data_IF_046679147694
#
_entry.id   IF_046679147694
#
_cell.length_a   1.000
_cell.length_b   1.000
_cell.length_c   1.000
_cell.angle_alpha   90.00
_cell.angle_beta   90.00
_cell.angle_gamma   90.00
#
_symmetry.space_group_name_H-M   'P 1'
#
loop_
_entity.id
_entity.type
_entity.pdbx_description
1 polymer ?
#
# COMPACT_ATOMS: atom_id res chain seq x y z
N UNK A 1 2.45 -5.65 -23.47
CA UNK A 1 1.63 -4.88 -23.61
C UNK A 1 0.38 -4.74 -23.43
N UNK A 2 -0.24 -5.58 -24.11
CA UNK A 2 -1.45 -5.19 -24.49
C UNK A 2 -2.28 -5.86 -23.12
N UNK A 3 -1.71 -6.55 -22.48
CA UNK A 3 -2.95 -7.43 -21.14
C UNK A 3 -2.47 -6.03 -20.41
N UNK A 4 -2.12 -5.42 -20.35
CA UNK A 4 -1.27 -4.35 -19.18
C UNK A 4 -2.72 -2.89 -19.47
N UNK A 5 -2.80 -2.77 -21.03
CA UNK A 5 -3.76 -1.74 -21.18
C UNK A 5 -5.07 -1.75 -21.05
N UNK A 6 -5.64 -3.56 -21.23
CA UNK A 6 -7.21 -4.06 -21.28
C UNK A 6 -6.73 -3.63 -19.68
N UNK A 7 -6.20 -4.59 -18.84
CA UNK A 7 -6.30 -4.23 -17.46
C UNK A 7 -6.48 -2.95 -16.93
N UNK A 8 -5.59 -1.72 -17.27
CA UNK A 8 -5.97 -0.57 -16.64
C UNK A 8 -7.43 0.47 -17.62
N UNK A 9 -7.65 -0.25 -18.58
CA UNK A 9 -8.73 0.12 -18.77
C UNK A 9 -10.20 -0.14 -18.13
N UNK A 10 -10.35 -1.59 -17.74
CA UNK A 10 -11.15 -2.10 -16.86
C UNK A 10 -11.29 -1.33 -14.93
N UNK A 11 -9.68 -1.37 -14.98
CA UNK A 11 -9.52 -0.64 -13.97
C UNK A 11 -10.48 0.87 -13.83
N UNK A 12 -10.35 1.56 -14.76
CA UNK A 12 -10.93 2.43 -14.75
C UNK A 12 -12.90 2.45 -15.02
N UNK A 13 -12.89 1.60 -15.65
CA UNK A 13 -14.37 1.13 -15.81
C UNK A 13 -14.81 0.89 -14.52
N UNK A 14 -14.09 0.24 -13.58
CA UNK A 14 -14.51 -0.28 -12.41
C UNK A 14 -14.58 1.08 -11.77
N UNK A 15 -14.31 2.03 -11.64
CA UNK A 15 -13.84 3.08 -10.58
C UNK A 15 -15.38 3.83 -9.99
N UNK A 16 -15.87 3.94 -10.94
CA UNK A 16 -17.45 4.75 -10.29
C UNK A 16 -18.19 3.67 -9.69
N UNK A 17 -17.80 2.17 -9.71
CA UNK A 17 -18.65 1.14 -8.93
C UNK A 17 -17.66 0.61 -7.59
N UNK A 18 -16.73 1.81 -7.54
CA UNK A 18 -15.90 1.24 -6.10
C UNK A 18 -16.53 2.02 -4.92
N UNK A 19 -17.22 2.68 -5.07
CA UNK A 19 -17.41 3.83 -3.55
C UNK A 19 -18.93 3.19 -3.18
N UNK A 20 -20.07 2.18 -4.33
CA UNK A 20 -20.88 1.37 -4.32
C UNK A 20 -20.59 -0.15 -3.42
N UNK A 21 -19.05 -0.49 -4.21
CA UNK A 21 -18.47 -1.66 -3.31
C UNK A 21 -17.90 -1.26 -2.19
N UNK A 22 -17.03 -0.46 -1.61
CA UNK A 22 -17.23 0.57 -0.13
C UNK A 22 -18.29 0.51 0.97
N UNK A 23 -19.01 0.63 0.30
CA UNK A 23 -20.65 0.93 1.26
C UNK A 23 -20.71 -0.42 1.90
N UNK A 24 -20.96 -1.80 0.48
CA UNK A 24 -21.05 -2.82 1.31
C UNK A 24 -20.06 -3.24 2.01
N UNK A 25 -18.82 -2.90 1.92
CA UNK A 25 -18.15 -2.89 2.67
C UNK A 25 -18.22 -3.11 4.21
N UNK A 26 -18.55 -1.60 4.24
CA UNK A 26 -18.77 -0.39 5.49
C UNK A 26 -19.68 -1.17 6.25
N UNK A 27 -20.83 -2.02 5.47
CA UNK A 27 -22.50 -2.26 6.58
C UNK A 27 -21.77 -3.81 6.73
N UNK A 28 -20.53 -4.23 6.30
CA UNK A 28 -20.43 -5.98 6.59
C UNK A 28 -19.15 -5.58 7.48
N UNK A 29 -18.71 -4.75 7.93
CA UNK A 29 -18.07 -4.15 8.91
C UNK A 29 -16.42 -4.47 8.89
N UNK A 30 -15.98 -4.35 7.27
CA UNK A 30 -15.07 -4.90 6.47
C UNK A 30 -13.99 -3.45 6.07
N UNK A 31 -14.31 -2.77 6.62
CA UNK A 31 -14.06 -1.03 6.65
C UNK A 31 -13.96 0.02 7.39
N UNK A 32 -13.00 0.52 7.69
CA UNK A 32 -12.86 1.95 8.29
C UNK A 32 -13.42 3.15 8.22
N UNK A 33 -14.72 3.59 8.65
CA UNK A 33 -14.97 4.36 8.08
C UNK A 33 -14.40 6.20 7.98
N UNK A 34 -13.47 6.61 9.01
CA UNK A 34 -12.80 6.99 8.93
C UNK A 34 -11.95 7.23 8.45
N UNK A 35 -11.02 5.93 7.96
CA UNK A 35 -9.93 5.96 6.79
C UNK A 35 -10.21 5.95 5.58
N UNK A 36 -11.77 6.05 5.01
CA UNK A 36 -12.08 5.65 3.81
C UNK A 36 -11.35 6.33 2.52
N UNK A 37 -10.61 7.33 3.10
CA UNK A 37 -9.84 8.15 2.02
C UNK A 37 -8.65 7.63 1.85
N UNK A 38 -7.98 6.89 2.44
CA UNK A 38 -7.08 6.11 2.20
C UNK A 38 -7.04 4.81 0.79
N UNK A 39 -8.39 4.39 0.78
CA UNK A 39 -8.61 3.51 -0.28
C UNK A 39 -8.83 4.49 -1.59
N UNK A 40 -8.83 5.55 -1.71
CA UNK A 40 -8.72 6.38 -2.93
C UNK A 40 -7.51 6.78 -3.15
N UNK A 41 -6.53 6.38 -2.19
CA UNK A 41 -5.34 7.05 -2.63
C UNK A 41 -4.52 8.41 -1.40
N UNK A 42 -5.76 9.12 -1.05
CA UNK A 42 -5.53 10.42 0.11
C UNK A 42 -4.29 9.42 1.35
N UNK A 43 -4.30 10.76 1.90
CA UNK A 43 -3.60 10.36 3.48
C UNK A 43 -3.72 12.00 3.92
N UNK A 44 -4.16 11.77 5.54
CA UNK A 44 -4.21 13.11 6.19
C UNK A 44 -2.92 13.12 6.99
N UNK A 45 -1.62 12.22 6.83
CA UNK A 45 -0.25 12.44 7.19
C UNK A 45 0.67 13.02 6.15
N UNK A 46 1.06 13.62 7.05
CA UNK A 46 1.96 14.57 6.33
C UNK A 46 3.08 13.69 6.03
N UNK A 47 3.53 13.49 4.84
CA UNK A 47 5.06 13.14 4.40
C UNK A 47 6.13 14.06 4.79
N UNK A 48 7.09 13.03 5.49
CA UNK A 48 8.36 13.76 6.02
C UNK A 48 9.29 13.82 4.76
N UNK A 49 10.02 15.01 4.85
CA UNK A 49 11.75 15.44 3.34
C UNK A 49 12.01 14.24 3.82
N UNK A 50 12.88 13.97 2.64
CA UNK A 50 13.82 13.03 2.81
C UNK A 50 13.74 11.62 2.00
N UNK A 51 14.00 10.13 2.95
CA UNK A 51 13.94 9.44 2.26
C UNK A 51 12.61 8.15 3.08
N UNK A 52 11.74 8.18 2.39
CA UNK A 52 10.73 7.52 2.47
C UNK A 52 10.93 5.90 1.85
N UNK A 53 10.52 5.09 3.01
CA UNK A 53 10.75 3.26 2.02
C UNK A 53 9.04 2.70 2.70
N UNK A 54 8.65 2.27 1.37
CA UNK A 54 7.15 1.75 1.21
C UNK A 54 7.64 0.50 1.30
N UNK A 55 6.33 -0.24 2.89
CA UNK A 55 6.03 -1.63 2.77
C UNK A 55 4.46 -1.75 2.27
N UNK A 56 3.98 -2.98 1.66
CA UNK A 56 3.01 -3.75 1.12
C UNK A 56 2.91 -4.92 1.71
N UNK A 57 1.92 -5.15 2.45
CA UNK A 57 1.63 -6.24 3.08
C UNK A 57 0.29 -6.88 3.69
N UNK A 58 -0.30 -7.62 2.47
CA UNK A 58 -1.74 -7.87 2.20
C UNK A 58 -2.73 -8.16 3.30
N UNK A 59 -2.02 -9.34 4.20
CA UNK A 59 -2.16 -9.79 5.49
C UNK A 59 -1.67 -9.35 6.43
N UNK A 60 -2.48 -10.11 7.63
CA UNK A 60 -2.03 -10.44 8.75
C UNK A 60 -0.34 -10.99 9.19
N UNK A 61 -0.67 -12.56 8.53
CA UNK A 61 0.89 -12.83 8.26
C UNK A 61 2.08 -12.34 7.66
N UNK A 62 1.65 -11.64 6.89
CA UNK A 62 2.81 -11.00 6.15
C UNK A 62 2.96 -9.69 6.57
N UNK A 63 2.20 -9.03 7.47
CA UNK A 63 2.78 -7.95 8.11
C UNK A 63 3.42 -8.48 9.49
N UNK A 64 2.86 -9.34 10.10
CA UNK A 64 4.09 -9.91 10.84
C UNK A 64 5.09 -10.15 11.13
N UNK A 65 5.55 -10.73 9.17
CA UNK A 65 6.26 -11.83 9.45
C UNK A 65 7.92 -10.30 9.26
N UNK A 66 7.15 -9.28 9.02
CA UNK A 66 8.18 -8.23 8.63
C UNK A 66 8.65 -7.33 9.49
N UNK A 67 7.60 -7.30 10.61
CA UNK A 67 8.30 -6.63 11.69
C UNK A 67 9.51 -6.25 12.50
N UNK A 68 10.17 -7.46 11.90
CA UNK A 68 11.64 -7.26 12.94
C UNK A 68 12.24 -6.76 11.83
N UNK A 69 12.24 -6.72 10.47
CA UNK A 69 12.51 -6.04 9.62
C UNK A 69 12.30 -4.47 9.78
N UNK A 70 10.85 -4.16 9.79
CA UNK A 70 10.51 -2.82 10.17
C UNK A 70 11.08 -2.11 11.29
N UNK A 71 11.61 -3.08 12.48
CA UNK A 71 12.29 -2.56 13.79
C UNK A 71 13.44 -2.07 13.34
N UNK A 72 14.19 -3.35 12.59
CA UNK A 72 15.29 -2.57 12.51
C UNK A 72 16.04 -1.34 11.68
N UNK A 73 14.90 -1.08 10.31
CA UNK A 73 14.85 -0.18 9.97
C UNK A 73 14.47 1.09 10.44
N UNK A 74 13.44 1.11 11.18
CA UNK A 74 13.22 1.97 12.54
C UNK A 74 14.72 2.78 12.94
N UNK A 75 15.47 1.80 13.16
CA UNK A 75 16.30 2.66 14.00
C UNK A 75 17.47 3.17 13.07
N UNK A 76 17.21 2.67 12.03
CA UNK A 76 18.29 3.59 10.71
C UNK A 76 18.05 5.11 10.46
N UNK A 77 19.13 5.86 10.76
CA UNK A 77 19.07 7.25 11.20
C UNK A 77 18.97 8.05 9.23
N UNK A 78 19.40 7.01 8.44
CA UNK A 78 19.24 7.03 6.69
C UNK A 78 17.88 7.27 6.17
N UNK A 79 16.75 6.71 6.94
CA UNK A 79 15.27 6.66 6.56
C UNK A 79 14.56 7.73 7.61
N UNK A 80 13.54 7.95 6.58
CA UNK A 80 13.04 9.52 7.60
C UNK A 80 11.88 8.90 8.04
N UNK A 81 10.96 8.14 6.74
CA UNK A 81 9.97 7.75 7.23
C UNK A 81 9.82 6.40 6.44
N UNK A 82 8.88 5.49 7.26
CA UNK A 82 8.55 4.36 6.44
C UNK A 82 6.81 4.35 7.18
N UNK A 83 6.45 3.95 5.13
CA UNK A 83 4.98 3.84 4.94
C UNK A 83 5.32 1.60 5.12
N UNK A 84 3.60 1.83 6.06
CA UNK A 84 3.42 0.12 5.63
C UNK A 84 1.66 0.40 5.10
N UNK A 85 1.57 -0.41 4.05
CA UNK A 85 0.03 -0.68 3.67
C UNK A 85 -0.11 -2.05 3.89
N UNK A 86 -1.68 -1.90 4.28
CA UNK A 86 -2.38 -2.87 3.87
C UNK A 86 -3.75 -3.39 3.72
N UNK A 87 -4.26 -4.63 3.52
CA UNK A 87 -5.40 -4.86 2.47
C UNK A 87 -6.60 -4.95 3.56
N UNK A 88 -6.61 -5.06 4.92
CA UNK A 88 -8.04 -5.51 5.68
C UNK A 88 -7.85 -4.41 7.13
N UNK A 89 -9.07 -4.49 7.84
CA UNK A 89 -8.83 -4.03 9.23
C UNK A 89 -8.53 -4.53 10.20
N UNK A 90 -8.44 -5.92 9.81
CA UNK A 90 -7.95 -6.46 10.62
C UNK A 90 -6.42 -6.74 10.90
N UNK A 91 -5.72 -6.69 10.31
CA UNK A 91 -4.40 -6.17 9.89
C UNK A 91 -4.04 -4.90 10.68
N UNK A 92 -4.89 -3.76 10.03
CA UNK A 92 -4.60 -2.49 10.67
C UNK A 92 -4.48 -2.61 12.38
N UNK A 93 -6.00 -2.80 12.92
CA UNK A 93 -6.02 -3.52 14.49
C UNK A 93 -4.72 -3.78 15.12
N UNK A 94 -4.41 -4.81 14.53
CA UNK A 94 -3.29 -6.03 15.07
C UNK A 94 -2.51 -4.75 15.37
N UNK A 95 -1.48 -4.23 14.15
CA UNK A 95 -0.92 -3.63 14.03
C UNK A 95 -0.55 -2.34 14.41
N UNK A 96 -1.69 -1.53 15.32
CA UNK A 96 -2.15 -0.21 15.89
C UNK A 96 -0.85 -0.29 17.02
N UNK A 97 -0.86 -1.29 17.37
CA UNK A 97 0.08 -1.73 19.04
C UNK A 97 1.49 -1.58 18.74
N UNK A 98 1.89 -2.19 17.33
CA UNK A 98 3.13 -3.09 17.19
C UNK A 98 4.03 -1.77 16.37
N UNK A 99 3.29 -0.73 15.83
CA UNK A 99 4.29 0.37 15.42
C UNK A 99 4.90 1.53 16.11
N UNK A 100 6.23 2.06 15.40
CA UNK A 100 6.69 2.67 15.85
C UNK A 100 6.18 3.90 15.42
N UNK A 101 6.40 5.11 15.95
CA UNK A 101 5.57 6.91 15.45
C UNK A 101 6.65 6.97 14.31
N UNK A 102 7.42 6.00 13.69
CA UNK A 102 8.39 6.47 12.23
C UNK A 102 7.58 5.54 11.25
N UNK A 103 6.77 4.41 11.62
CA UNK A 103 6.20 4.01 10.65
C UNK A 103 4.41 4.36 10.54
N UNK A 104 4.40 4.97 9.04
CA UNK A 104 2.81 5.34 9.00
C UNK A 104 1.89 4.27 8.79
N UNK A 105 1.16 3.69 9.15
CA UNK A 105 0.13 2.35 8.52
C UNK A 105 -0.79 3.33 7.88
N UNK A 106 -0.87 2.94 6.55
CA UNK A 106 -2.13 3.16 5.27
C UNK A 106 -3.12 1.65 5.08
N UNK A 107 -4.09 1.85 4.83
CA UNK A 107 -5.04 1.04 3.55
C UNK A 107 -4.57 1.30 2.55
N UNK A 108 -4.09 0.03 2.09
CA UNK A 108 -3.68 -0.09 0.23
C UNK A 108 -4.57 0.82 -0.44
N UNK A 109 -4.40 1.86 -1.61
CA UNK A 109 -5.62 2.03 -2.33
C UNK A 109 -6.33 0.97 -3.27
N UNK A 110 -7.50 1.23 -3.87
CA UNK A 110 -7.36 0.21 -4.69
C UNK A 110 -6.65 0.53 -6.18
N UNK A 111 -6.25 -0.83 -7.09
CA UNK A 111 -5.11 -0.48 -7.83
C UNK A 111 -5.55 0.30 -9.65
N UNK A 112 -6.26 1.51 -9.10
CA UNK A 112 -6.92 2.24 -10.12
C UNK A 112 -6.25 3.27 -10.26
N UNK A 113 -5.52 3.45 -11.89
CA UNK A 113 -4.23 4.41 -11.94
C UNK A 113 -4.60 5.65 -11.45
N UNK A 114 -5.80 6.05 -11.16
CA UNK A 114 -5.81 7.65 -10.15
C UNK A 114 -5.74 7.32 -9.01
N UNK A 115 -6.23 6.71 -8.01
CA UNK A 115 -5.76 6.25 -6.84
C UNK A 115 -4.20 5.96 -6.83
N UNK A 116 -3.84 4.99 -7.59
CA UNK A 116 -2.09 4.93 -7.73
C UNK A 116 -1.40 6.03 -7.32
N UNK A 117 -1.86 7.24 -8.35
CA UNK A 117 -1.57 8.34 -8.85
C UNK A 117 -1.25 9.20 -7.57
N UNK A 118 -2.36 9.36 -7.20
CA UNK A 118 -2.51 10.44 -5.81
C UNK A 118 -1.43 9.46 -4.31
N UNK A 119 -1.84 8.66 -4.43
CA UNK A 119 -0.70 7.39 -3.37
C UNK A 119 0.46 7.82 -3.55
N UNK A 120 1.25 7.71 -4.74
CA UNK A 120 2.62 7.90 -5.45
C UNK A 120 2.90 8.89 -5.15
N UNK A 121 2.01 10.08 -5.63
CA UNK A 121 2.37 11.62 -5.50
C UNK A 121 2.48 11.96 -4.03
N UNK A 122 1.84 11.73 -3.20
CA UNK A 122 2.18 11.89 -1.89
C UNK A 122 3.18 11.33 -1.37
N UNK A 123 3.56 9.89 -1.07
CA UNK A 123 4.23 9.66 -0.60
C UNK A 123 5.96 9.43 -1.19
N UNK A 124 5.61 9.56 -2.63
CA UNK A 124 6.76 9.76 -3.45
C UNK A 124 8.11 8.50 -2.84
N UNK A 125 8.12 7.58 -2.19
CA UNK A 125 8.96 6.64 -1.80
C UNK A 125 10.46 6.62 -2.84
N UNK A 126 11.16 5.95 -1.99
CA UNK A 126 12.95 5.81 -2.46
C UNK A 126 12.66 4.37 -3.20
N UNK A 127 11.92 3.56 -2.35
CA UNK A 127 11.78 1.98 -2.94
C UNK A 127 10.64 1.47 -1.88
N UNK A 128 9.93 0.88 -2.94
CA UNK A 128 9.19 -0.14 -2.70
C UNK A 128 8.84 -1.60 -2.40
N UNK A 129 8.78 -1.89 -1.16
CA UNK A 129 8.57 -3.29 -0.89
C UNK A 129 7.36 -3.99 -0.95
N UNK A 130 7.25 -5.64 -1.90
CA UNK A 130 5.73 -5.67 -1.98
C UNK A 130 6.34 -7.45 -0.96
N UNK A 131 5.27 -7.73 0.13
CA UNK A 131 5.67 -8.97 0.85
C UNK A 131 4.93 -10.09 -0.04
N UNK A 132 5.11 -10.97 0.08
CA UNK A 132 4.73 -11.98 -0.92
C UNK A 132 4.44 -11.82 -2.03
N UNK A 133 3.46 -12.44 -2.48
CA UNK A 133 2.97 -12.68 -4.03
C UNK A 133 1.74 -11.61 -3.95
N UNK A 134 2.05 -9.76 -3.78
CA UNK A 134 0.98 -9.14 -3.96
C UNK A 134 1.54 -8.18 -5.27
N UNK A 135 1.08 -8.70 -5.64
CA UNK A 135 1.42 -7.90 -7.86
C UNK A 135 0.32 -7.30 -8.14
N UNK A 136 0.12 -5.58 -7.82
CA UNK A 136 -0.71 -5.08 -8.82
C UNK A 136 -0.05 -4.19 -9.63
N UNK A 137 -0.70 -4.35 -10.77
CA UNK A 137 -0.57 -4.02 -12.36
C UNK A 137 0.00 -2.68 -12.21
N UNK A 138 -1.24 -1.46 -12.02
CA UNK A 138 -0.75 -0.02 -11.60
C UNK A 138 -0.17 0.33 -11.04
N UNK A 139 0.25 -0.23 -9.69
CA UNK A 139 1.57 0.27 -8.81
C UNK A 139 2.66 -0.31 -9.33
N UNK A 140 3.30 -1.72 -10.28
CA UNK A 140 4.04 -1.76 -10.70
C UNK A 140 4.76 -0.87 -11.57
N UNK A 141 3.38 -0.46 -12.78
CA UNK A 141 3.88 0.52 -13.65
C UNK A 141 3.84 1.88 -13.77
N UNK A 142 3.38 2.02 -12.40
CA UNK A 142 3.52 3.97 -12.01
C UNK A 142 4.66 3.85 -11.34
N UNK A 143 5.45 3.11 -10.51
CA UNK A 143 6.40 2.70 -9.84
C UNK A 143 7.95 2.57 -10.88
N UNK A 144 7.73 2.28 -11.95
CA UNK A 144 8.73 1.87 -12.84
C UNK A 144 9.07 3.02 -13.59
N UNK A 145 7.39 3.72 -14.42
CA UNK A 145 7.80 5.12 -14.87
C UNK A 145 7.86 6.00 -14.47
N UNK A 146 7.97 6.23 -12.84
CA UNK A 146 8.90 6.89 -11.72
C UNK A 146 10.02 6.93 -11.51
N UNK A 147 11.00 5.93 -11.82
CA UNK A 147 12.03 5.17 -11.60
C UNK A 147 12.11 4.92 -10.21
N UNK A 148 11.46 4.54 -9.57
CA UNK A 148 11.21 3.98 -8.41
C UNK A 148 11.54 2.36 -8.36
N UNK A 149 12.57 1.94 -7.36
CA UNK A 149 13.08 0.53 -7.38
C UNK A 149 11.71 -0.11 -6.27
N UNK A 150 11.61 -1.37 -7.11
CA UNK A 150 10.78 -2.19 -5.99
C UNK A 150 11.41 -3.32 -5.88
N UNK A 151 10.97 -4.37 -4.85
CA UNK A 151 11.61 -5.77 -4.22
C UNK A 151 10.45 -6.57 -4.05
N UNK A 152 10.49 -7.64 -4.19
CA UNK A 152 9.59 -8.28 -3.49
C UNK A 152 10.58 -9.38 -2.24
N UNK A 153 9.90 -9.28 -1.05
CA UNK A 153 10.63 -10.24 -0.01
C UNK A 153 9.77 -11.39 0.33
N UNK A 154 10.08 -12.35 0.99
CA UNK A 154 9.26 -13.58 1.25
C UNK A 154 8.68 -13.75 -0.10
N UNK A 155 8.54 -13.62 -1.11
CA UNK A 155 8.04 -14.19 -2.56
C UNK A 155 7.98 -16.20 -2.80
N UNK A 156 7.00 -16.58 -2.36
CA UNK A 156 6.68 -17.98 -3.22
C UNK A 156 6.72 -18.14 -4.20
N UNK A 157 7.39 -18.79 -5.07
CA UNK A 157 7.23 -19.30 -6.16
C UNK A 157 6.68 -20.82 -6.19
N UNK A 158 5.17 -21.17 -6.55
CA UNK A 158 5.01 -22.57 -6.40
C UNK A 158 5.58 -22.28 -8.05
N UNK A 159 6.48 -24.18 -8.30
CA UNK A 159 6.31 -24.81 -9.64
C UNK A 159 5.65 -25.50 -9.83
#
# INVERSE_FOLDING_TARGET
>A
MLPYYIYKLITKLIRPFIAFYILIRISKGKEDRSRIAERYGTSDVERKEGKVIWFHAASIGESLSILPLLSKLNSDKSIDQIILTTGTLTSANILKSKLSKKIIHQYIPFDIPSYVNKFLNHWNPSLAVFVESEIWPNFLIELKKRNINSLIVNGRMTI
#
